data_IF_090452518864
#
_entry.id   IF_090452518864
#
_cell.length_a   1.000
_cell.length_b   1.000
_cell.length_c   1.000
_cell.angle_alpha   90.00
_cell.angle_beta   90.00
_cell.angle_gamma   90.00
#
_symmetry.space_group_name_H-M   'P 1'
#
loop_
_entity.id
_entity.type
_entity.pdbx_description
1 polymer ?
#
# COMPACT_ATOMS: atom_id res chain seq x y z
N UNK A 1 20.28 8.59 -14.46
CA UNK A 1 20.48 9.30 -12.78
C UNK A 1 18.69 10.36 -12.60
N UNK A 2 17.78 9.25 -11.86
CA UNK A 2 16.64 10.11 -11.24
C UNK A 2 17.35 11.78 -10.56
N UNK A 3 16.12 12.62 -10.66
CA UNK A 3 16.26 13.61 -9.87
C UNK A 3 14.97 13.97 -9.56
N UNK A 4 15.04 14.09 -8.30
CA UNK A 4 13.88 14.21 -6.98
C UNK A 4 14.25 15.60 -6.83
N UNK A 5 12.85 16.43 -6.52
CA UNK A 5 12.62 18.06 -5.95
C UNK A 5 12.80 17.67 -4.58
N UNK A 6 12.69 19.18 -3.79
CA UNK A 6 12.43 19.13 -2.72
C UNK A 6 11.19 18.55 -1.90
N UNK A 7 9.92 18.52 -2.67
CA UNK A 7 8.52 18.25 -2.78
C UNK A 7 8.48 16.98 -2.52
N UNK A 8 9.43 16.36 -3.48
CA UNK A 8 9.58 14.96 -3.30
C UNK A 8 10.27 14.35 -2.20
N UNK A 9 10.68 14.54 -2.14
CA UNK A 9 11.88 14.33 -0.47
C UNK A 9 10.85 14.43 0.39
N UNK A 10 10.16 15.90 0.90
CA UNK A 10 9.28 16.34 1.86
C UNK A 10 8.47 14.79 2.23
N UNK A 11 8.13 14.56 1.00
CA UNK A 11 6.77 13.04 1.14
C UNK A 11 7.18 12.40 1.22
N UNK A 12 8.38 12.17 0.82
CA UNK A 12 9.05 10.45 1.21
C UNK A 12 9.85 10.61 3.02
N UNK A 13 10.09 11.48 3.44
CA UNK A 13 10.75 11.42 4.64
C UNK A 13 9.67 12.08 5.51
N UNK A 14 8.92 12.69 5.30
CA UNK A 14 7.77 13.76 5.89
C UNK A 14 8.00 14.84 6.85
N UNK A 15 9.62 14.79 6.66
CA UNK A 15 10.45 16.56 6.53
C UNK A 15 10.12 17.72 6.07
N UNK A 16 9.14 18.92 6.65
CA UNK A 16 8.75 19.61 5.54
C UNK A 16 10.15 20.69 4.71
N UNK A 17 9.66 20.99 3.56
CA UNK A 17 11.03 21.41 3.08
C UNK A 17 11.55 22.28 3.40
N UNK A 18 11.02 23.25 4.15
CA UNK A 18 11.73 24.64 4.82
C UNK A 18 12.85 24.19 5.65
N UNK A 19 12.36 22.86 6.59
CA UNK A 19 13.25 22.64 7.40
C UNK A 19 14.46 21.27 6.97
N UNK A 20 14.24 21.00 5.91
CA UNK A 20 15.21 20.48 4.60
C UNK A 20 16.27 21.36 4.52
N UNK A 21 15.80 22.94 3.86
CA UNK A 21 16.55 24.25 3.84
C UNK A 21 17.34 24.70 4.65
N UNK A 22 16.93 24.36 6.11
CA UNK A 22 17.48 24.42 7.35
C UNK A 22 18.63 23.77 7.61
N UNK A 23 18.30 22.60 7.28
CA UNK A 23 19.52 21.99 7.37
C UNK A 23 20.47 21.67 6.40
N UNK A 24 19.96 21.92 4.89
CA UNK A 24 20.93 22.67 4.20
C UNK A 24 22.23 23.65 4.61
N UNK A 25 21.64 24.73 4.65
CA UNK A 25 21.99 26.04 5.10
C UNK A 25 22.55 26.14 5.96
N UNK A 26 22.24 25.48 7.44
CA UNK A 26 22.99 25.21 8.94
C UNK A 26 24.03 24.24 8.92
N UNK A 27 23.99 23.26 8.37
CA UNK A 27 24.47 22.05 8.68
C UNK A 27 25.51 21.64 7.65
N UNK A 28 25.08 22.20 6.44
CA UNK A 28 25.92 21.65 4.97
C UNK A 28 25.27 20.13 4.72
N UNK A 29 23.99 19.66 5.31
CA UNK A 29 23.61 18.00 5.18
C UNK A 29 22.93 18.45 3.57
N UNK A 30 23.41 17.33 2.87
CA UNK A 30 22.42 17.39 1.46
C UNK A 30 22.78 18.14 0.29
N UNK A 31 23.36 18.97 0.15
CA UNK A 31 23.27 19.83 -0.67
C UNK A 31 22.62 20.34 -2.10
N UNK A 32 21.65 20.94 -2.02
CA UNK A 32 20.50 20.55 -3.24
C UNK A 32 21.74 20.73 -4.43
N UNK A 33 21.77 20.28 -5.27
CA UNK A 33 22.24 20.45 -7.03
C UNK A 33 21.30 21.22 -7.57
N UNK A 34 21.81 22.18 -8.46
CA UNK A 34 21.14 23.23 -9.14
C UNK A 34 21.01 22.76 -10.75
N UNK A 35 19.57 22.72 -11.04
CA UNK A 35 19.51 22.51 -12.84
C UNK A 35 19.91 23.94 -13.39
N UNK A 36 20.44 24.08 -14.75
CA UNK A 36 20.90 25.35 -15.53
C UNK A 36 19.46 26.04 -15.39
N UNK A 37 18.56 25.99 -15.02
CA UNK A 37 17.14 26.55 -15.10
C UNK A 37 17.08 27.24 -12.97
N UNK A 38 17.77 26.76 -12.40
CA UNK A 38 18.40 27.37 -11.00
C UNK A 38 17.32 26.48 -10.24
N UNK A 39 16.42 25.91 -10.60
CA UNK A 39 15.96 24.97 -9.55
C UNK A 39 16.60 23.54 -8.89
N UNK A 40 16.38 23.45 -7.42
CA UNK A 40 17.18 22.36 -6.87
C UNK A 40 16.49 20.77 -7.32
N UNK A 41 17.71 19.88 -7.19
CA UNK A 41 17.80 18.63 -7.61
C UNK A 41 18.08 17.85 -6.17
N UNK A 42 17.83 16.71 -6.01
CA UNK A 42 18.27 15.50 -5.42
C UNK A 42 18.67 14.53 -6.34
N UNK A 43 19.62 13.46 -6.25
CA UNK A 43 19.45 12.39 -7.19
C UNK A 43 18.97 11.18 -6.47
N UNK A 44 19.96 10.01 -6.43
CA UNK A 44 19.38 8.82 -5.79
C UNK A 44 19.94 8.67 -4.34
N UNK A 45 21.88 9.19 -4.50
CA UNK A 45 22.64 8.68 -3.55
C UNK A 45 21.93 10.26 -2.15
N UNK A 46 21.63 10.92 -2.61
CA UNK A 46 20.66 12.14 -1.75
C UNK A 46 19.66 11.92 -1.56
N UNK A 47 18.77 10.65 -1.89
CA UNK A 47 17.73 10.21 -1.32
C UNK A 47 17.87 9.66 -0.46
N UNK A 48 18.67 8.57 -0.82
CA UNK A 48 19.10 7.46 0.06
C UNK A 48 19.50 8.07 1.75
N UNK A 49 20.32 8.88 1.60
CA UNK A 49 21.34 9.80 2.89
C UNK A 49 19.78 10.49 3.36
N UNK A 50 18.95 11.17 2.84
CA UNK A 50 18.09 12.15 3.65
C UNK A 50 17.12 10.99 4.19
N UNK A 51 17.00 10.01 3.96
CA UNK A 51 15.73 9.17 4.20
C UNK A 51 16.30 8.66 5.63
N UNK A 52 17.46 8.52 5.75
CA UNK A 52 18.43 7.36 6.69
C UNK A 52 18.64 8.76 7.77
N UNK A 53 18.54 10.25 7.33
CA UNK A 53 18.64 11.15 8.57
C UNK A 53 17.24 11.44 8.68
N UNK A 54 16.37 11.22 8.04
CA UNK A 54 14.95 11.30 8.51
C UNK A 54 14.44 10.19 9.68
N UNK A 55 14.72 9.25 9.66
CA UNK A 55 14.47 7.92 10.31
C UNK A 55 15.52 8.78 11.93
N UNK A 56 16.59 8.77 11.82
CA UNK A 56 17.38 9.05 12.91
C UNK A 56 16.78 10.80 13.70
N UNK A 57 16.79 11.42 12.63
CA UNK A 57 15.87 12.35 13.30
C UNK A 57 14.62 12.67 14.51
N UNK A 58 13.79 11.39 13.67
CA UNK A 58 12.27 11.17 13.99
C UNK A 58 12.57 10.58 15.37
N UNK A 59 14.03 9.64 15.58
CA UNK A 59 14.17 9.07 17.26
C UNK A 59 14.58 9.98 18.22
N UNK A 60 14.84 11.31 17.70
CA UNK A 60 15.26 12.01 18.91
C UNK A 60 16.95 12.63 18.74
N UNK A 61 17.64 11.79 17.61
CA UNK A 61 18.78 12.26 17.50
C UNK A 61 18.50 13.72 16.74
N UNK A 62 19.90 15.07 17.06
CA UNK A 62 19.57 16.28 16.77
C UNK A 62 20.41 16.38 15.41
N UNK A 63 19.51 16.73 14.61
CA UNK A 63 20.45 16.83 13.16
C UNK A 63 21.74 17.54 13.39
N UNK A 64 22.10 18.37 14.28
CA UNK A 64 23.19 18.90 14.57
C UNK A 64 24.36 17.75 14.60
N UNK A 65 24.40 16.88 15.46
CA UNK A 65 24.91 15.27 15.63
C UNK A 65 25.28 14.41 14.50
N UNK A 66 24.07 14.61 13.87
CA UNK A 66 24.04 13.36 12.43
C UNK A 66 24.55 14.11 11.47
N UNK A 67 24.76 15.23 11.18
CA UNK A 67 24.96 15.79 10.33
C UNK A 67 26.94 15.98 10.07
N UNK A 68 27.58 15.60 11.70
CA UNK A 68 28.83 14.91 11.69
C UNK A 68 29.29 13.96 12.08
N UNK A 69 28.12 13.13 11.62
CA UNK A 69 28.42 11.59 11.58
C UNK A 69 29.00 11.00 10.36
N UNK A 70 29.49 10.10 9.87
CA UNK A 70 29.90 9.48 8.84
C UNK A 70 28.71 8.65 8.66
N UNK A 71 28.83 8.37 7.06
CA UNK A 71 27.60 7.48 5.93
C UNK A 71 27.58 6.09 6.64
N UNK A 72 28.73 6.01 7.39
CA UNK A 72 28.75 3.98 7.84
C UNK A 72 28.01 3.87 9.43
N UNK A 73 28.15 5.06 10.45
CA UNK A 73 27.97 5.21 11.39
C UNK A 73 26.92 5.96 10.96
N UNK A 74 26.34 6.43 10.30
CA UNK A 74 24.78 6.59 10.81
C UNK A 74 23.69 5.48 10.50
N UNK A 75 24.57 4.80 9.06
CA UNK A 75 23.84 3.16 8.70
C UNK A 75 23.66 2.51 9.98
N UNK A 76 25.05 2.30 10.88
CA UNK A 76 25.17 1.86 12.02
C UNK A 76 23.97 2.12 13.26
N UNK A 77 24.31 3.23 13.22
CA UNK A 77 23.00 4.07 14.22
C UNK A 77 21.64 3.71 13.20
N UNK A 78 21.19 3.72 12.13
CA UNK A 78 20.02 3.67 11.96
C UNK A 78 19.73 1.74 12.15
N UNK A 79 20.42 1.15 12.27
CA UNK A 79 20.31 -0.31 11.87
C UNK A 79 20.00 -0.43 14.12
N UNK A 80 20.89 -0.14 14.72
CA UNK A 80 20.41 -0.41 16.17
C UNK A 80 19.00 0.46 16.66
N UNK A 81 18.09 1.91 16.17
CA UNK A 81 16.94 2.38 16.05
C UNK A 81 15.67 1.13 15.48
N UNK A 82 16.37 0.18 14.15
CA UNK A 82 15.29 -0.59 13.53
C UNK A 82 14.70 -1.93 14.91
N UNK A 83 15.83 -1.87 15.67
CA UNK A 83 15.51 -3.22 16.81
C UNK A 83 14.75 -2.65 17.71
N UNK A 84 14.11 -1.28 17.98
CA UNK A 84 13.61 -0.46 19.21
C UNK A 84 12.51 -0.06 18.66
N UNK A 85 12.00 0.16 17.16
CA UNK A 85 11.09 1.15 16.59
C UNK A 85 10.63 0.44 15.28
N UNK A 86 9.99 -0.70 15.56
CA UNK A 86 9.72 -1.93 14.50
C UNK A 86 9.32 -1.59 12.88
N UNK A 87 8.13 -0.89 13.16
CA UNK A 87 7.81 -1.27 11.75
C UNK A 87 7.95 0.56 10.73
N UNK A 88 7.86 1.73 11.13
CA UNK A 88 8.39 2.58 10.70
C UNK A 88 10.12 2.24 9.91
N UNK A 89 11.04 1.44 10.45
CA UNK A 89 12.21 1.30 10.46
C UNK A 89 12.38 0.80 9.46
N UNK A 90 11.63 -0.75 9.68
CA UNK A 90 11.64 -1.54 7.72
C UNK A 90 11.24 -1.04 6.75
N UNK A 91 9.77 0.19 6.98
CA UNK A 91 9.25 0.90 5.76
C UNK A 91 10.59 1.60 5.03
N UNK A 92 11.59 2.24 5.88
CA UNK A 92 12.27 3.00 5.25
C UNK A 92 13.71 1.75 4.85
N UNK A 93 13.42 0.96 5.20
CA UNK A 93 14.61 0.33 4.41
C UNK A 93 13.99 -0.38 3.25
N UNK A 94 12.93 -1.04 3.48
CA UNK A 94 12.22 -1.40 2.06
C UNK A 94 12.26 -0.11 1.15
N UNK A 95 11.54 0.91 1.09
CA UNK A 95 12.66 2.12 0.39
C UNK A 95 13.85 2.31 0.02
N UNK A 96 14.84 1.98 1.27
CA UNK A 96 16.03 2.12 0.25
C UNK A 96 16.48 0.65 -0.99
N UNK A 97 16.19 0.03 -0.37
CA UNK A 97 16.13 -1.34 -1.04
C UNK A 97 15.64 -1.11 -2.64
N UNK A 98 14.57 -0.48 -2.73
CA UNK A 98 13.38 -0.27 -3.56
C UNK A 98 14.68 1.20 -4.46
N UNK A 99 15.02 1.75 -3.82
CA UNK A 99 15.55 2.88 -4.54
C UNK A 99 17.30 1.98 -5.37
N UNK A 100 17.92 1.10 -4.75
CA UNK A 100 18.77 0.51 -4.86
C UNK A 100 18.62 -0.47 -5.67
N UNK A 101 17.45 -1.10 -6.33
CA UNK A 101 16.79 -2.35 -6.74
C UNK A 101 17.61 -3.82 -6.45
N UNK A 102 17.96 -3.29 -4.99
CA UNK A 102 18.21 -4.48 -4.17
C UNK A 102 17.19 -5.75 -3.73
N UNK A 103 16.40 -6.31 -4.72
CA UNK A 103 15.72 -7.33 -4.56
C UNK A 103 16.19 -8.30 -3.52
N UNK A 104 17.40 -8.74 -3.10
CA UNK A 104 17.60 -9.70 -2.37
C UNK A 104 17.38 -9.10 -0.70
N UNK A 105 17.85 -8.17 -0.71
CA UNK A 105 17.23 -7.05 0.62
C UNK A 105 16.48 -6.92 0.59
N UNK A 106 15.51 -6.65 -0.01
CA UNK A 106 13.76 -6.57 -0.18
C UNK A 106 12.85 -7.26 0.44
N UNK A 107 13.38 -8.75 -0.25
CA UNK A 107 12.69 -10.20 -0.07
C UNK A 107 13.06 -10.56 1.47
N UNK A 108 14.43 -9.97 1.79
CA UNK A 108 14.75 -10.86 3.37
C UNK A 108 14.36 -9.87 4.31
N UNK A 109 14.18 -8.38 4.57
CA UNK A 109 13.20 -7.98 5.01
C UNK A 109 12.14 -7.89 5.23
N UNK A 110 11.08 -8.41 4.19
CA UNK A 110 9.80 -8.83 4.30
C UNK A 110 10.09 -10.18 4.68
N UNK A 111 10.45 -11.94 4.44
CA UNK A 111 10.58 -12.43 4.77
C UNK A 111 10.60 -12.65 6.33
N UNK A 112 12.19 -12.05 7.16
CA UNK A 112 11.90 -11.50 8.63
C UNK A 112 10.75 -11.31 9.67
N UNK A 113 9.98 -9.91 8.27
CA UNK A 113 8.93 -9.40 8.97
C UNK A 113 7.48 -10.31 9.20
N UNK A 114 6.91 -11.24 7.71
CA UNK A 114 6.20 -11.99 8.11
C UNK A 114 6.21 -13.00 9.09
N UNK A 115 7.60 -13.57 9.23
CA UNK A 115 8.19 -14.72 10.02
C UNK A 115 7.90 -14.26 11.77
N UNK A 116 8.51 -12.82 12.40
CA UNK A 116 8.19 -12.16 12.98
C UNK A 116 6.77 -12.11 13.77
N UNK A 117 5.70 -11.34 12.85
CA UNK A 117 4.79 -10.81 12.76
C UNK A 117 3.80 -11.38 12.45
N UNK A 118 3.99 -12.30 11.25
CA UNK A 118 2.66 -12.90 10.61
C UNK A 118 2.01 -12.43 9.48
N UNK A 119 1.67 -12.70 8.61
CA UNK A 119 1.27 -12.65 7.11
C UNK A 119 0.37 -10.96 7.00
N UNK A 120 -1.00 -10.85 8.06
CA UNK A 120 -1.47 -10.19 8.04
C UNK A 120 -1.03 -8.57 9.07
N UNK A 121 -0.21 -8.77 9.93
CA UNK A 121 0.40 -7.59 10.41
C UNK A 121 1.36 -7.10 9.86
N UNK A 122 1.83 -7.93 8.75
CA UNK A 122 3.02 -7.38 8.04
C UNK A 122 2.39 -6.54 7.02
N UNK A 123 1.64 -7.30 6.34
CA UNK A 123 0.67 -6.03 5.27
C UNK A 123 0.21 -5.37 5.94
N UNK A 124 -0.17 -5.03 7.14
CA UNK A 124 -1.11 -3.75 7.08
C UNK A 124 -0.37 -2.58 8.11
N UNK A 125 0.74 -3.30 8.90
CA UNK A 125 1.38 -2.60 9.24
C UNK A 125 2.96 -1.91 8.56
N UNK A 126 3.39 -2.75 7.54
CA UNK A 126 4.52 -2.46 6.76
C UNK A 126 4.29 -2.36 5.32
N UNK A 127 3.61 -3.18 4.65
CA UNK A 127 3.76 -3.61 3.41
C UNK A 127 2.84 -2.81 2.56
N UNK A 128 1.29 -1.64 3.92
CA UNK A 128 0.59 -1.02 3.15
C UNK A 128 1.16 0.43 3.32
N UNK A 129 1.53 0.79 4.38
CA UNK A 129 2.58 1.95 4.66
C UNK A 129 4.04 2.13 3.25
N UNK A 130 4.18 1.11 3.25
CA UNK A 130 5.45 1.13 2.15
C UNK A 130 4.91 1.07 0.72
N UNK A 131 4.10 0.79 0.68
CA UNK A 131 2.97 1.23 -0.41
C UNK A 131 2.52 2.61 -0.75
N UNK A 132 1.90 2.99 -0.12
CA UNK A 132 1.39 4.48 0.22
C UNK A 132 2.63 5.78 0.17
N UNK A 133 4.12 5.31 0.36
CA UNK A 133 4.86 5.94 0.35
C UNK A 133 5.57 6.13 -0.97
N UNK A 134 5.53 4.95 -1.60
CA UNK A 134 6.30 4.27 -3.06
C UNK A 134 5.15 4.93 -4.21
N UNK A 135 4.12 4.75 -3.52
CA UNK A 135 2.60 5.24 -4.51
C UNK A 135 2.42 6.95 -4.70
N UNK A 136 3.06 8.05 -3.53
CA UNK A 136 3.27 9.42 -3.56
C UNK A 136 4.00 9.71 -4.90
N UNK A 137 4.94 9.02 -5.25
CA UNK A 137 5.94 9.54 -6.62
C UNK A 137 5.24 9.44 -7.68
N UNK A 138 4.12 8.59 -7.66
CA UNK A 138 3.37 8.42 -8.86
C UNK A 138 2.63 9.86 -9.16
N UNK A 139 2.28 10.48 -8.26
CA UNK A 139 1.42 11.46 -8.06
C UNK A 139 2.27 12.81 -8.15
N UNK A 140 3.33 12.87 -8.27
CA UNK A 140 4.33 14.10 -8.69
C UNK A 140 5.02 13.95 -10.09
N UNK A 141 4.27 13.36 -10.67
CA UNK A 141 4.86 13.55 -12.37
C UNK A 141 6.07 13.78 -12.58
N UNK A 142 6.98 13.04 -11.33
CA UNK A 142 8.07 12.66 -11.29
C UNK A 142 8.87 11.60 -10.88
N UNK A 143 9.50 10.53 -11.94
CA UNK A 143 9.68 9.49 -12.22
C UNK A 143 9.76 8.58 -10.96
N UNK A 144 9.69 7.40 -10.52
CA UNK A 144 10.43 6.32 -11.15
C UNK A 144 8.95 5.38 -10.96
N UNK A 145 8.49 4.99 -12.47
CA UNK A 145 7.70 3.75 -13.20
C UNK A 145 8.00 2.15 -12.22
N UNK A 146 9.56 2.37 -12.92
CA UNK A 146 10.14 1.42 -12.53
C UNK A 146 10.40 0.78 -10.88
N UNK A 147 10.45 1.69 -10.13
CA UNK A 147 10.66 1.10 -8.63
C UNK A 147 9.17 1.43 -7.70
N UNK A 148 8.39 2.41 -8.30
CA UNK A 148 6.86 1.57 -7.84
C UNK A 148 6.59 0.19 -8.12
N UNK A 149 6.65 0.02 -9.81
CA UNK A 149 6.29 -1.10 -10.56
C UNK A 149 7.20 -2.77 -9.74
N UNK A 150 8.94 -2.65 -9.78
CA UNK A 150 9.70 -3.02 -8.60
C UNK A 150 8.75 -3.78 -7.35
N UNK A 151 8.97 -2.64 -6.07
CA UNK A 151 8.39 -3.00 -5.07
C UNK A 151 7.13 -3.50 -4.88
N UNK A 152 6.28 -3.26 -5.53
CA UNK A 152 4.89 -3.46 -5.86
C UNK A 152 4.48 -4.93 -6.49
N UNK A 153 5.41 -5.12 -7.33
CA UNK A 153 5.68 -6.32 -7.62
C UNK A 153 6.14 -7.42 -6.77
N UNK A 154 6.90 -7.08 -6.13
CA UNK A 154 7.88 -7.94 -4.63
C UNK A 154 6.77 -8.58 -3.93
N UNK A 155 5.74 -7.38 -3.54
CA UNK A 155 4.37 -7.64 -2.57
C UNK A 155 4.39 -7.90 -2.80
N UNK A 156 3.79 -8.19 -4.09
CA UNK A 156 2.01 -8.93 -4.87
C UNK A 156 2.53 -10.52 -4.89
N UNK A 157 3.54 -10.64 -5.66
CA UNK A 157 4.46 -12.27 -5.31
C UNK A 157 4.18 -12.94 -3.94
N UNK A 158 4.69 -11.96 -2.94
CA UNK A 158 4.25 -12.34 -1.70
C UNK A 158 2.84 -12.59 -1.08
N UNK A 159 2.20 -11.46 -1.55
CA UNK A 159 0.62 -12.16 -1.10
C UNK A 159 0.06 -13.27 -2.00
N UNK A 160 0.19 -13.41 -3.36
CA UNK A 160 -0.17 -14.46 -4.21
C UNK A 160 0.61 -15.78 -3.45
N UNK A 161 1.62 -16.04 -3.01
CA UNK A 161 2.02 -17.05 -2.36
C UNK A 161 1.49 -17.51 -1.44
N UNK A 162 1.20 -16.26 -0.07
CA UNK A 162 0.22 -16.31 1.01
C UNK A 162 -0.92 -17.13 0.76
N UNK A 163 -1.89 -16.29 -0.23
CA UNK A 163 -2.70 -17.06 -0.62
C UNK A 163 -3.04 -18.48 -0.97
N UNK A 164 -2.35 -18.83 -2.42
CA UNK A 164 -2.14 -20.05 -2.40
C UNK A 164 -1.10 -21.29 -1.33
N UNK A 165 -0.72 -20.81 -0.31
CA UNK A 165 -0.24 -21.41 0.73
C UNK A 165 -0.93 -21.39 1.85
N UNK A 166 -2.74 -21.13 1.88
CA UNK A 166 -3.53 -21.22 2.27
C UNK A 166 -4.11 -22.48 2.65
N UNK A 167 -4.13 -23.35 3.34
CA UNK A 167 -4.89 -24.43 3.74
C UNK A 167 -6.56 -24.81 2.47
N UNK A 168 -6.96 -25.89 2.17
CA UNK A 168 -7.92 -25.55 1.00
C UNK A 168 -9.09 -25.57 2.63
N UNK A 169 -9.82 -24.29 1.82
CA UNK A 169 -10.74 -23.95 2.89
C UNK A 169 -11.89 -25.17 2.96
N UNK A 170 -13.32 -25.41 4.05
CA UNK A 170 -13.53 -26.12 4.11
C UNK A 170 -14.49 -24.94 4.17
N UNK A 171 -15.60 -24.90 2.91
CA UNK A 171 -16.78 -23.40 2.92
C UNK A 171 -17.77 -24.29 4.13
N UNK A 172 -17.59 -23.29 5.01
CA UNK A 172 -18.92 -23.07 6.15
C UNK A 172 -19.92 -22.51 6.31
N UNK A 173 -19.58 -21.56 4.98
CA UNK A 173 -20.98 -20.39 4.74
C UNK A 173 -21.59 -20.36 3.21
N UNK A 174 -22.82 -19.83 3.63
CA UNK A 174 -23.61 -19.38 2.17
C UNK A 174 -22.90 -18.42 1.42
N UNK A 175 -21.61 -17.76 1.80
CA UNK A 175 -21.10 -16.35 1.22
C UNK A 175 -20.30 -17.30 0.39
N UNK A 176 -20.54 -15.97 -1.29
CA UNK A 176 -19.88 -16.49 -1.82
C UNK A 176 -19.21 -14.93 -2.35
N UNK A 177 -18.18 -14.61 -2.61
CA UNK A 177 -17.35 -13.20 -3.01
C UNK A 177 -16.66 -13.22 -3.83
N UNK A 178 -16.97 -12.44 -4.65
CA UNK A 178 -16.47 -11.78 -6.28
C UNK A 178 -15.60 -10.18 -5.79
N UNK A 179 -14.46 -10.54 -6.26
CA UNK A 179 -13.48 -9.64 -6.34
C UNK A 179 -12.86 -9.03 -7.63
N UNK A 180 -12.94 -7.76 -8.13
CA UNK A 180 -12.53 -6.96 -9.06
C UNK A 180 -11.92 -5.52 -8.55
N UNK A 181 -10.90 -5.29 -9.31
CA UNK A 181 -11.14 -3.35 -9.30
C UNK A 181 -12.00 -2.52 -11.12
N UNK A 182 -12.54 -1.76 -10.86
CA UNK A 182 -12.91 -1.42 -12.08
C UNK A 182 -11.43 -0.78 -12.83
N UNK A 183 -12.17 -0.65 -14.35
CA UNK A 183 -11.81 0.04 -15.64
C UNK A 183 -10.80 1.43 -14.82
N UNK A 184 -9.41 1.46 -15.22
CA UNK A 184 -9.17 2.82 -14.69
C UNK A 184 -8.47 2.51 -13.31
N UNK A 185 -8.96 1.73 -12.55
CA UNK A 185 -8.11 1.74 -11.20
C UNK A 185 -7.31 -0.13 -11.34
N UNK A 186 -6.28 0.52 -11.32
CA UNK A 186 -5.22 -0.50 -11.46
C UNK A 186 -4.63 -1.33 -10.15
N UNK A 187 -4.75 -0.84 -9.04
CA UNK A 187 -4.52 -1.25 -7.70
C UNK A 187 -4.37 -2.80 -7.06
N UNK A 188 -4.30 -3.53 -7.25
CA UNK A 188 -4.63 -4.65 -7.23
C UNK A 188 -3.96 -5.61 -5.99
N UNK A 189 -3.40 -4.90 -5.19
CA UNK A 189 -2.14 -5.52 -4.30
C UNK A 189 -3.81 -5.64 -3.23
N UNK A 190 -3.94 -4.17 -2.62
CA UNK A 190 -5.56 -4.69 -1.44
C UNK A 190 -6.80 -5.22 -1.64
N UNK A 191 -6.70 -5.36 -3.34
CA UNK A 191 -7.90 -6.22 -3.59
C UNK A 191 -7.23 -7.85 -3.11
N UNK A 192 -5.89 -8.75 -3.83
CA UNK A 192 -5.63 -9.58 -3.13
C UNK A 192 -5.26 -9.54 -1.55
N UNK A 193 -5.09 -9.04 -0.89
CA UNK A 193 -5.23 -9.03 0.79
C UNK A 193 -6.49 -9.58 1.07
N UNK A 194 -7.40 -8.97 0.08
CA UNK A 194 -8.92 -9.45 0.65
C UNK A 194 -9.15 -10.54 0.57
N UNK A 195 -8.37 -11.07 -0.89
CA UNK A 195 -8.78 -12.24 -1.25
C UNK A 195 -8.28 -13.51 -0.30
N UNK A 196 -7.06 -13.01 0.07
CA UNK A 196 -6.20 -13.55 1.52
C UNK A 196 -7.34 -13.96 2.69
N UNK A 197 -7.80 -12.66 3.34
CA UNK A 197 -8.12 -12.66 4.54
C UNK A 197 -9.59 -13.60 4.32
N UNK A 198 -10.72 -13.45 3.12
CA UNK A 198 -11.82 -13.94 2.80
C UNK A 198 -11.45 -15.38 2.87
N UNK A 199 -10.42 -16.15 2.18
CA UNK A 199 -10.24 -17.29 1.70
C UNK A 199 -9.46 -17.99 3.51
N UNK A 200 -8.37 -17.53 4.30
CA UNK A 200 -8.30 -17.62 5.21
C UNK A 200 -9.16 -17.76 6.40
N UNK A 201 -10.39 -16.93 6.36
CA UNK A 201 -11.69 -17.04 6.99
C UNK A 201 -12.54 -17.88 6.38
N UNK A 202 -12.44 -18.99 5.27
CA UNK A 202 -13.52 -19.89 4.68
C UNK A 202 -14.29 -19.80 3.90
N UNK A 203 -13.92 -18.24 3.52
CA UNK A 203 -15.19 -17.66 2.24
C UNK A 203 -14.59 -18.43 0.76
N UNK A 204 -15.42 -18.79 0.04
CA UNK A 204 -14.76 -19.00 -1.68
C UNK A 204 -14.91 -17.54 -1.98
N UNK A 205 -13.67 -17.29 -2.74
CA UNK A 205 -13.43 -16.48 -3.40
C UNK A 205 -13.46 -16.82 -5.15
N UNK A 206 -13.88 -15.59 -6.12
CA UNK A 206 -14.02 -15.23 -7.43
C UNK A 206 -13.17 -14.66 -7.17
N UNK A 207 -12.30 -14.87 -8.06
CA UNK A 207 -10.90 -13.69 -8.59
C UNK A 207 -11.00 -12.69 -9.60
N UNK A 208 -11.33 -11.63 -10.15
CA UNK A 208 -11.25 -11.72 -11.15
C UNK A 208 -9.99 -10.79 -12.00
N UNK A 209 -9.83 -10.31 -10.86
CA UNK A 209 -8.29 -9.78 -10.81
C UNK A 209 -8.51 -7.89 -11.12
N UNK A 210 -7.75 -6.91 -11.70
CA UNK A 210 -7.75 -5.93 -11.90
C UNK A 210 -8.57 -5.62 -13.39
N UNK A 211 -8.73 -4.09 -13.19
CA UNK A 211 -9.49 -3.28 -14.45
C UNK A 211 -10.91 -4.10 -15.02
N UNK A 212 -11.33 -4.99 -14.61
CA UNK A 212 -12.39 -5.87 -14.85
C UNK A 212 -13.81 -4.53 -15.62
N UNK A 213 -14.10 -5.18 -16.93
CA UNK A 213 -15.24 -4.34 -17.44
C UNK A 213 -16.55 -4.81 -16.84
N UNK A 214 -17.51 -4.05 -16.45
CA UNK A 214 -18.71 -3.61 -16.26
C UNK A 214 -19.61 -5.33 -16.49
N UNK A 215 -19.77 -5.66 -18.17
CA UNK A 215 -20.12 -6.43 -18.99
C UNK A 215 -20.10 -7.76 -18.59
N UNK A 216 -18.50 -7.89 -17.67
CA UNK A 216 -17.85 -9.08 -17.31
C UNK A 216 -18.58 -9.40 -16.11
N UNK A 217 -18.58 -8.19 -14.82
CA UNK A 217 -19.35 -8.51 -13.58
C UNK A 217 -20.93 -9.17 -14.05
N UNK A 218 -21.62 -8.75 -15.32
CA UNK A 218 -23.07 -8.90 -14.94
C UNK A 218 -23.13 -10.22 -15.47
N UNK A 219 -22.29 -11.35 -16.54
CA UNK A 219 -22.45 -12.18 -16.77
C UNK A 219 -22.02 -13.20 -16.16
N UNK A 220 -21.28 -12.99 -14.76
CA UNK A 220 -20.28 -13.84 -13.93
C UNK A 220 -21.70 -13.80 -12.46
N UNK A 221 -21.93 -12.73 -12.50
CA UNK A 221 -23.06 -12.75 -11.14
C UNK A 221 -24.06 -13.55 -11.85
N UNK A 222 -25.21 -13.67 -13.32
CA UNK A 222 -26.28 -14.17 -13.45
C UNK A 222 -25.85 -15.97 -13.46
N UNK A 223 -24.73 -15.97 -13.31
CA UNK A 223 -24.33 -17.85 -13.10
C UNK A 223 -23.37 -18.41 -11.79
N UNK A 224 -22.94 -17.47 -11.06
CA UNK A 224 -22.12 -17.97 -10.25
C UNK A 224 -22.47 -18.26 -8.48
N UNK A 225 -23.88 -17.69 -8.28
CA UNK A 225 -24.46 -17.67 -7.13
C UNK A 225 -23.87 -16.61 -6.35
N UNK A 226 -22.98 -15.34 -6.52
CA UNK A 226 -22.53 -14.89 -5.84
C UNK A 226 -23.39 -13.65 -4.88
N UNK A 227 -22.62 -13.97 -3.65
CA UNK A 227 -23.65 -13.16 -2.67
C UNK A 227 -22.87 -11.94 -2.10
N UNK A 228 -21.62 -11.67 -2.16
CA UNK A 228 -21.25 -10.58 -2.13
C UNK A 228 -20.20 -10.24 -3.33
N UNK A 229 -20.00 -9.12 -3.30
CA UNK A 229 -19.16 -7.84 -3.98
C UNK A 229 -18.07 -7.51 -3.50
N UNK A 230 -16.81 -7.32 -3.67
CA UNK A 230 -15.65 -6.49 -3.02
C UNK A 230 -14.98 -5.36 -4.54
N UNK A 231 -15.02 -4.59 -3.93
CA UNK A 231 -14.07 -3.73 -5.01
C UNK A 231 -13.43 -2.40 -3.61
N UNK A 232 -11.94 -2.19 -4.47
CA UNK A 232 -11.40 -1.43 -3.76
C UNK A 232 -10.68 -0.13 -4.65
N UNK A 233 -11.15 1.38 -4.11
CA UNK A 233 -10.55 1.99 -5.24
C UNK A 233 -9.73 3.31 -4.09
N UNK A 234 -8.75 3.42 -5.35
CA UNK A 234 -8.02 4.36 -4.63
C UNK A 234 -7.43 5.71 -5.65
N UNK A 235 -7.60 5.24 -6.89
CA UNK A 235 -7.17 6.50 -7.57
C UNK A 235 -8.83 6.96 -8.37
N UNK A 236 -9.23 8.24 -8.54
CA UNK A 236 -9.99 9.02 -9.26
C UNK A 236 -9.16 8.94 -10.63
N UNK A 237 -8.97 8.08 -11.39
CA UNK A 237 -8.32 8.26 -12.61
C UNK A 237 -9.29 7.53 -13.76
N UNK A 238 -10.62 6.88 -13.16
CA UNK A 238 -11.37 6.20 -14.02
C UNK A 238 -12.01 7.00 -14.48
N UNK A 239 -11.95 7.43 -16.09
CA UNK A 239 -12.54 7.82 -16.81
C UNK A 239 -13.94 7.96 -16.44
N UNK A 240 -14.98 6.97 -15.99
CA UNK A 240 -16.22 7.14 -15.06
C UNK A 240 -16.58 6.68 -14.15
N UNK A 241 -17.22 7.63 -13.36
CA UNK A 241 -17.30 7.22 -11.60
C UNK A 241 -18.03 5.69 -11.38
N UNK A 242 -17.31 5.06 -10.99
CA UNK A 242 -17.12 3.27 -10.81
C UNK A 242 -19.01 3.60 -9.98
N UNK A 243 -19.52 4.36 -9.12
CA UNK A 243 -20.22 4.65 -8.16
C UNK A 243 -21.66 4.68 -9.03
N UNK A 244 -21.86 5.28 -10.35
CA UNK A 244 -22.99 4.92 -10.79
C UNK A 244 -23.49 3.14 -11.48
N UNK A 245 -22.08 2.58 -11.77
CA UNK A 245 -22.33 1.28 -12.53
C UNK A 245 -22.24 0.23 -10.84
N UNK A 246 -22.09 0.57 -9.81
CA UNK A 246 -21.96 0.21 -8.82
C UNK A 246 -23.94 0.22 -8.35
N UNK A 247 -24.13 1.42 -8.31
CA UNK A 247 -25.92 1.59 -8.13
C UNK A 247 -26.16 0.72 -9.26
N UNK A 248 -26.11 0.94 -10.34
CA UNK A 248 -26.74 -0.02 -11.75
C UNK A 248 -26.89 -1.65 -10.60
N UNK A 249 -25.60 -1.93 -10.83
CA UNK A 249 -25.36 -3.62 -10.17
C UNK A 249 -26.10 -3.56 -9.27
N UNK A 250 -26.51 -2.80 -8.64
CA UNK A 250 -27.41 -2.74 -6.58
C UNK A 250 -28.67 -3.02 -7.14
N UNK A 251 -29.19 -2.13 -8.44
CA UNK A 251 -30.46 -2.31 -8.82
C UNK A 251 -30.73 -3.71 -9.22
N UNK A 252 -29.65 -3.91 -10.44
CA UNK A 252 -30.12 -5.40 -11.08
C UNK A 252 -29.97 -6.84 -10.01
N UNK A 253 -29.48 -6.58 -9.45
CA UNK A 253 -28.90 -7.62 -8.19
C UNK A 253 -29.14 -7.26 -6.98
N UNK A 254 -30.70 -7.22 -6.36
CA UNK A 254 -30.99 -6.46 -4.78
C UNK A 254 -30.15 -7.12 -3.69
N UNK A 255 -30.16 -8.45 -4.37
CA UNK A 255 -29.72 -9.41 -3.09
C UNK A 255 -28.26 -9.80 -2.58
N UNK A 256 -27.44 -8.66 -3.65
CA UNK A 256 -26.44 -9.25 -3.44
C UNK A 256 -25.65 -7.51 -2.51
N UNK A 257 -24.83 -8.16 -1.63
CA UNK A 257 -24.44 -7.30 -0.76
C UNK A 257 -23.09 -6.53 -1.27
N UNK A 258 -22.89 -4.94 -1.65
CA UNK A 258 -21.50 -4.28 -2.42
C UNK A 258 -20.90 -3.75 -1.41
N UNK A 259 -19.76 -4.19 -1.66
CA UNK A 259 -18.90 -3.69 -0.43
C UNK A 259 -17.54 -3.13 -0.85
N UNK A 260 -17.21 -1.65 -1.15
CA UNK A 260 -16.02 -0.91 -0.97
C UNK A 260 -15.40 -0.68 -0.04
N UNK A 261 -14.13 -0.01 -0.15
CA UNK A 261 -13.12 -0.04 -0.02
C UNK A 261 -11.80 1.19 -0.26
N UNK A 262 -10.93 1.96 0.27
CA UNK A 262 -10.12 2.78 -0.16
C UNK A 262 -10.76 4.24 0.43
N UNK A 263 -10.13 5.01 -0.18
CA UNK A 263 -10.16 6.51 0.48
C UNK A 263 -11.47 7.06 -0.18
N UNK A 264 -12.51 6.99 0.63
CA UNK A 264 -14.14 7.66 0.41
C UNK A 264 -13.84 9.22 0.01
N UNK A 265 -12.81 10.05 1.19
CA UNK A 265 -13.12 11.39 0.43
C UNK A 265 -12.40 12.19 -0.41
N UNK A 266 -11.78 10.73 -1.51
CA UNK A 266 -11.92 10.73 -2.95
C UNK A 266 -13.46 10.85 -3.38
N UNK A 267 -14.07 10.28 -3.41
CA UNK A 267 -15.46 9.72 -4.12
C UNK A 267 -17.21 9.96 -3.24
N UNK A 268 -17.63 10.35 -4.38
CA UNK A 268 -19.24 10.72 -4.23
C UNK A 268 -19.53 9.36 -2.71
N UNK A 269 -20.52 9.83 -2.19
CA UNK A 269 -21.23 9.08 -0.99
C UNK A 269 -22.17 8.18 -1.96
N UNK A 270 -21.94 6.81 -1.27
CA UNK A 270 -22.46 5.50 -2.46
C UNK A 270 -24.13 5.70 -2.15
N UNK A 271 -24.29 4.91 -3.22
CA UNK A 271 -26.22 5.18 -2.87
C UNK A 271 -26.51 3.97 -2.19
N UNK A 272 -27.69 3.80 -1.63
CA UNK A 272 -28.37 2.91 -0.41
C UNK A 272 -28.13 1.88 -0.84
N UNK A 273 -27.72 0.90 0.08
CA UNK A 273 -27.13 -0.32 0.22
C UNK A 273 -25.58 -1.10 -0.45
N UNK A 274 -25.07 -0.12 -0.92
CA UNK A 274 -23.22 -0.02 -0.77
C UNK A 274 -22.82 0.14 0.51
N UNK A 275 -22.17 -0.24 0.69
CA UNK A 275 -21.08 0.05 2.15
C UNK A 275 -19.99 0.06 1.88
N UNK A 276 -19.41 1.53 2.45
CA UNK A 276 -17.91 1.62 2.36
C UNK A 276 -17.36 1.40 3.84
N UNK A 277 -16.00 0.59 4.00
CA UNK A 277 -15.10 -0.03 4.70
C UNK A 277 -14.12 1.35 5.09
N UNK A 278 -14.36 1.59 5.64
CA UNK A 278 -13.26 2.96 5.93
C UNK A 278 -11.90 2.80 6.67
N UNK A 279 -12.34 1.89 7.64
CA UNK A 279 -10.72 1.63 8.11
C UNK A 279 -10.04 0.25 8.25
N UNK A 280 -8.82 0.22 8.27
CA UNK A 280 -8.64 -1.44 9.02
C UNK A 280 -9.49 -2.46 9.47
N UNK A 281 -10.02 -2.16 10.68
CA UNK A 281 -10.69 -2.48 11.64
C UNK A 281 -11.98 -3.36 11.03
N UNK A 282 -12.89 -2.19 10.11
CA UNK A 282 -14.12 -2.71 9.35
C UNK A 282 -13.56 -3.33 8.29
N UNK A 283 -12.31 -3.58 7.48
CA UNK A 283 -11.86 -4.29 6.44
C UNK A 283 -11.71 -5.79 7.20
N UNK A 284 -11.03 -6.06 8.32
CA UNK A 284 -10.66 -7.36 8.76
C UNK A 284 -12.11 -7.82 9.37
N UNK A 285 -13.02 -6.80 10.01
CA UNK A 285 -14.17 -7.73 10.69
C UNK A 285 -15.03 -8.53 9.71
N UNK A 286 -15.56 -7.23 8.10
CA UNK A 286 -15.45 -7.46 7.00
C UNK A 286 -15.68 -9.06 6.14
N UNK A 287 -14.38 -9.58 6.18
CA UNK A 287 -13.55 -10.65 6.05
C UNK A 287 -13.73 -12.14 7.11
N UNK A 288 -13.77 -11.57 8.55
CA UNK A 288 -14.05 -12.10 9.28
C UNK A 288 -15.52 -12.78 9.63
N UNK A 289 -16.44 -12.12 9.11
CA UNK A 289 -17.94 -12.33 8.95
C UNK A 289 -18.92 -13.02 8.50
N UNK A 290 -18.60 -14.17 9.24
CA UNK A 290 -19.90 -15.28 8.70
C UNK A 290 -21.15 -15.34 8.94
N UNK A 291 -21.69 -14.42 8.02
CA UNK A 291 -23.05 -14.96 7.95
C UNK A 291 -23.41 -16.08 7.72
N UNK A 292 -24.27 -16.76 8.92
CA UNK A 292 -24.79 -17.94 9.02
C UNK A 292 -24.22 -19.02 9.83
N UNK A 293 -23.13 -18.85 10.70
CA UNK A 293 -23.02 -19.78 11.57
C UNK A 293 -23.67 -19.21 13.15
N UNK A 294 -24.37 -20.00 13.60
CA UNK A 294 -24.61 -20.33 15.00
C UNK A 294 -23.83 -19.91 15.78
N UNK A 295 -24.25 -18.77 16.88
CA UNK A 295 -22.51 -18.28 18.01
C UNK A 295 -22.83 -19.81 18.62
N UNK A 296 -21.92 -20.16 18.59
CA UNK A 296 -21.59 -21.46 19.19
C UNK A 296 -21.38 -20.46 20.93
N UNK A 297 -22.55 -20.87 22.23
CA UNK A 297 -22.79 -20.50 23.19
C UNK A 297 -21.37 -21.21 24.29
#
# INVERSE_FOLDING_TARGET
MNHFTINDIENLTGIKAHTLRIWEQRYGVCPAKRKESGHRFYDDEDLKHILRLALLYKYGHKISHLAAMTETELKQLAHSIENCCQHEGHVLQLLEATQAFDQQRFNHILDALILRLGFEKAVLEVMFPYLEKIGMYWLIDRAIPAQEHFGSNLILRKIVLAIESLPRPVYHTGRRALLFTPAGEPHEIPLLFMAWLLRKNGTPVLYLGKEASWEALNDVLAVHGITHIYTHLITQLCENNPMDALAALKTNFPHVSIVISGKQKAWPVPAKGINWLETDNALLAFASDHEGQPRLA
#
